data_IF_780152263090
#
_entry.id   IF_780152263090
#
_cell.length_a   1.000
_cell.length_b   1.000
_cell.length_c   1.000
_cell.angle_alpha   90.00
_cell.angle_beta   90.00
_cell.angle_gamma   90.00
#
_symmetry.space_group_name_H-M   'P 1'
#
loop_
_entity.id
_entity.type
_entity.pdbx_description
1 polymer ?
#
# COMPACT_ATOMS: atom_id res chain seq x y z
N UNK A 1 13.42 1.54 12.46
CA UNK A 1 12.89 0.87 11.24
C UNK A 1 11.99 2.17 11.48
N UNK A 2 11.08 2.80 12.18
CA UNK A 2 10.33 4.16 11.54
C UNK A 2 11.52 5.08 12.07
N UNK A 3 12.31 5.02 12.78
CA UNK A 3 13.23 6.59 12.91
C UNK A 3 14.00 6.77 12.07
N UNK A 4 14.47 5.58 10.88
CA UNK A 4 14.78 6.40 9.49
C UNK A 4 14.19 7.44 8.67
N UNK A 5 12.56 7.61 9.39
CA UNK A 5 11.41 7.93 8.13
C UNK A 5 11.34 8.86 9.39
N UNK A 6 11.75 10.05 8.58
CA UNK A 6 10.91 11.44 9.95
C UNK A 6 9.67 11.85 9.21
N UNK A 7 9.32 11.88 7.93
CA UNK A 7 8.63 12.38 7.38
C UNK A 7 6.98 11.07 8.23
N UNK A 8 7.12 9.85 8.00
CA UNK A 8 6.08 8.60 8.78
C UNK A 8 6.15 9.02 9.93
N UNK A 9 7.19 9.53 10.58
CA UNK A 9 6.61 9.37 12.22
C UNK A 9 6.27 10.38 13.07
N UNK A 10 6.18 11.98 12.34
CA UNK A 10 5.30 13.23 12.10
C UNK A 10 3.90 12.83 11.56
N UNK A 11 3.68 11.37 11.37
CA UNK A 11 2.06 11.60 11.24
C UNK A 11 1.50 9.97 11.44
N UNK A 12 2.40 9.51 12.26
CA UNK A 12 1.89 8.14 12.78
C UNK A 12 0.16 8.32 13.21
N UNK A 13 -0.38 9.18 14.08
CA UNK A 13 -1.62 9.37 14.04
C UNK A 13 -2.29 9.84 13.13
N UNK A 14 -1.88 10.53 11.98
CA UNK A 14 -3.04 10.24 11.17
C UNK A 14 -2.77 8.94 10.36
N UNK A 15 -2.15 8.36 10.25
CA UNK A 15 -2.16 6.73 10.05
C UNK A 15 -2.92 5.74 10.49
N UNK A 16 -2.84 5.88 12.07
CA UNK A 16 -3.98 5.27 13.00
C UNK A 16 -5.60 5.51 12.76
N UNK A 17 -5.55 7.17 12.38
CA UNK A 17 -6.84 7.41 12.39
C UNK A 17 -7.53 7.40 10.95
N UNK A 18 -6.70 6.69 10.09
CA UNK A 18 -7.19 6.76 8.66
C UNK A 18 -7.42 5.39 8.36
N UNK A 19 -6.75 4.32 9.23
CA UNK A 19 -6.79 2.89 9.60
C UNK A 19 -8.10 2.80 10.00
N UNK A 20 -8.37 3.31 10.87
CA UNK A 20 -9.93 3.37 11.73
C UNK A 20 -10.62 3.92 10.40
N UNK A 21 -10.78 4.96 10.10
CA UNK A 21 -11.96 5.72 10.01
C UNK A 21 -12.28 5.19 7.99
N UNK A 22 -11.66 3.95 7.73
CA UNK A 22 -11.37 3.67 6.15
C UNK A 22 -11.16 2.07 6.44
N UNK A 23 -11.55 1.63 7.56
CA UNK A 23 -11.91 0.15 7.99
C UNK A 23 -10.07 -0.45 7.07
N UNK A 24 -9.12 -0.31 7.69
CA UNK A 24 -8.03 -0.64 7.06
C UNK A 24 -7.74 -0.89 8.28
N UNK A 25 -6.05 -2.09 7.93
CA UNK A 25 -5.51 -2.53 9.01
C UNK A 25 -4.34 -1.61 9.11
N UNK A 26 -4.11 -1.02 10.25
CA UNK A 26 -2.58 -0.16 10.77
C UNK A 26 -1.95 -0.09 10.31
N UNK A 27 -1.78 -1.37 10.41
CA UNK A 27 -0.15 -2.07 10.09
C UNK A 27 0.13 -2.29 9.21
N UNK A 28 -0.80 -2.62 8.39
CA UNK A 28 -0.78 -2.49 7.09
C UNK A 28 -0.62 -1.83 6.06
N UNK A 29 -1.32 -0.34 6.53
CA UNK A 29 -1.18 0.87 6.17
C UNK A 29 -0.06 1.42 6.28
N UNK A 30 0.66 1.13 7.34
CA UNK A 30 2.15 1.77 7.84
C UNK A 30 3.15 0.84 6.99
N UNK A 31 2.68 -0.54 7.17
CA UNK A 31 3.72 -0.96 6.08
C UNK A 31 4.09 -1.27 4.65
N UNK A 32 2.68 -0.64 4.12
CA UNK A 32 2.67 -0.51 2.70
C UNK A 32 3.50 0.91 2.41
N UNK A 33 3.07 1.82 3.82
CA UNK A 33 3.66 3.37 3.29
C UNK A 33 5.35 3.25 3.78
N UNK A 34 5.44 2.66 4.45
CA UNK A 34 7.26 2.29 4.88
C UNK A 34 7.69 1.51 2.82
N UNK A 35 7.07 0.61 2.67
CA UNK A 35 7.16 -0.28 1.06
C UNK A 35 7.59 0.83 0.29
N UNK A 36 6.50 1.84 0.08
CA UNK A 36 6.66 2.94 -1.09
C UNK A 36 7.40 4.07 -1.09
N UNK A 37 7.65 4.52 0.25
CA UNK A 37 8.51 5.41 0.51
C UNK A 37 10.11 5.12 1.08
N UNK A 38 10.62 3.57 0.94
CA UNK A 38 11.24 3.20 1.40
C UNK A 38 13.10 3.22 0.85
N UNK A 39 12.52 3.40 -0.56
CA UNK A 39 14.24 3.91 -1.21
C UNK A 39 13.88 5.21 -1.98
N UNK A 40 14.76 6.42 -1.46
CA UNK A 40 15.13 7.63 -2.02
C UNK A 40 13.55 8.17 -2.82
N UNK A 41 12.92 7.42 -3.00
CA UNK A 41 11.09 7.32 -3.59
C UNK A 41 10.28 8.22 -2.78
N UNK A 42 11.32 8.80 -1.70
CA UNK A 42 10.54 10.15 -0.87
C UNK A 42 10.29 10.95 -1.20
N UNK A 43 10.47 11.46 -2.34
CA UNK A 43 9.96 12.31 -2.99
C UNK A 43 8.17 12.68 -3.21
N UNK A 44 7.36 11.64 -3.86
CA UNK A 44 5.64 11.36 -3.26
C UNK A 44 5.50 11.60 -1.92
N UNK A 45 6.66 11.71 -1.08
CA UNK A 45 5.77 11.31 0.38
C UNK A 45 6.41 12.73 0.97
N UNK A 46 7.56 13.34 0.53
CA UNK A 46 7.63 14.57 0.76
C UNK A 46 7.26 16.00 0.20
N UNK A 47 6.37 15.74 -1.09
CA UNK A 47 5.96 16.50 -1.12
C UNK A 47 5.96 16.93 -2.91
N UNK A 48 5.58 16.62 -4.30
CA UNK A 48 6.36 17.31 -5.73
C UNK A 48 5.50 18.34 -5.58
N UNK A 49 6.43 19.50 -6.18
CA UNK A 49 5.39 20.47 -6.44
C UNK A 49 4.96 20.54 -7.88
N UNK A 50 3.42 21.29 -7.91
CA UNK A 50 3.18 21.55 -9.41
C UNK A 50 2.33 22.81 -9.29
N UNK A 51 2.61 23.34 -9.84
CA UNK A 51 2.28 24.87 -10.46
C UNK A 51 2.37 25.76 -8.90
N UNK A 52 3.29 25.37 -8.13
CA UNK A 52 3.90 26.56 -6.90
C UNK A 52 2.63 25.71 -5.72
N UNK A 53 2.34 24.43 -6.04
CA UNK A 53 1.93 23.69 -4.48
C UNK A 53 1.78 22.41 -4.58
N UNK A 54 2.35 22.37 -2.90
CA UNK A 54 2.82 20.64 -2.96
C UNK A 54 1.89 19.38 -2.96
N UNK A 55 2.14 18.54 -3.46
CA UNK A 55 1.03 17.16 -3.40
C UNK A 55 1.71 15.88 -3.12
N UNK A 56 1.15 15.24 -2.78
CA UNK A 56 1.83 13.78 -1.48
C UNK A 56 0.91 12.60 -1.44
N UNK A 57 1.64 11.45 -1.97
CA UNK A 57 1.22 10.57 -1.85
C UNK A 57 2.12 9.56 -1.37
N UNK A 58 1.67 8.30 -0.51
CA UNK A 58 2.31 7.83 0.24
C UNK A 58 2.53 6.21 -0.39
N UNK A 59 1.81 6.28 -1.15
CA UNK A 59 1.17 4.68 -1.46
C UNK A 59 1.42 4.62 -2.91
N UNK A 60 2.24 5.07 -3.66
CA UNK A 60 2.17 5.00 -5.16
C UNK A 60 0.72 4.82 -6.24
N UNK A 61 -0.01 5.24 -4.95
CA UNK A 61 -1.47 5.18 -6.34
C UNK A 61 -1.59 5.67 -7.47
N UNK A 62 -1.70 5.50 -8.57
CA UNK A 62 -1.77 5.93 -10.00
C UNK A 62 0.00 6.41 -10.43
N UNK A 63 0.92 5.84 -9.67
CA UNK A 63 1.60 5.97 -10.29
C UNK A 63 2.47 4.84 -11.44
N UNK A 64 2.45 5.21 -12.59
CA UNK A 64 2.49 4.58 -13.55
C UNK A 64 4.43 4.13 -13.63
N UNK A 65 4.92 2.98 -14.35
CA UNK A 65 6.36 2.93 -14.08
C UNK A 65 6.87 3.24 -15.22
N UNK A 66 6.65 4.50 -16.46
CA UNK A 66 7.18 4.97 -17.09
C UNK A 66 7.28 6.39 -16.36
N UNK A 67 6.73 7.10 -15.94
CA UNK A 67 7.55 8.08 -14.73
C UNK A 67 6.59 8.37 -13.42
N UNK A 68 6.71 7.48 -12.72
CA UNK A 68 5.72 7.21 -11.32
C UNK A 68 5.87 8.21 -10.11
N UNK A 69 7.05 9.16 -10.18
CA UNK A 69 6.69 10.74 -9.39
C UNK A 69 5.99 11.70 -10.22
N UNK A 70 5.92 12.24 -11.18
CA UNK A 70 5.14 13.02 -12.32
C UNK A 70 3.57 12.42 -11.94
N UNK A 71 3.41 11.01 -12.20
CA UNK A 71 2.25 10.42 -12.88
C UNK A 71 1.64 10.17 -11.28
N UNK A 72 2.28 9.71 -10.03
CA UNK A 72 1.77 9.73 -8.89
C UNK A 72 1.43 11.33 -8.58
N UNK A 73 2.38 12.25 -9.13
CA UNK A 73 1.60 13.34 -8.37
C UNK A 73 0.90 14.09 -9.16
N UNK A 74 0.73 13.96 -10.25
CA UNK A 74 -0.66 14.63 -10.98
C UNK A 74 -1.35 14.11 -10.64
N UNK A 75 -1.76 12.22 -10.26
CA UNK A 75 -2.82 11.93 -9.20
C UNK A 75 -2.79 12.39 -7.77
N UNK A 76 -2.35 13.02 -7.73
CA UNK A 76 -2.60 13.60 -5.62
C UNK A 76 -3.24 14.97 -6.06
N UNK A 77 -2.50 15.38 -6.86
CA UNK A 77 -3.15 16.96 -7.75
C UNK A 77 -4.65 16.64 -7.98
N UNK A 78 -5.08 15.75 -8.70
CA UNK A 78 -6.15 15.24 -9.60
C UNK A 78 -7.69 15.26 -7.70
N UNK A 79 -7.13 14.57 -7.04
CA UNK A 79 -7.74 14.56 -5.65
C UNK A 79 -7.38 14.83 -4.72
N UNK A 80 -6.79 16.29 -4.81
CA UNK A 80 -6.85 17.53 -3.51
C UNK A 80 -5.88 16.55 -2.35
N UNK A 81 -4.95 15.81 -2.55
CA UNK A 81 -3.82 15.63 -1.92
C UNK A 81 -2.49 16.78 -1.56
N UNK A 82 -3.02 17.47 -1.24
CA UNK A 82 -2.01 18.88 -0.84
C UNK A 82 -1.39 19.19 0.52
N UNK A 83 -1.76 17.92 1.38
CA UNK A 83 -1.03 18.04 2.64
C UNK A 83 -1.05 16.50 2.65
N UNK A 84 -0.36 16.27 4.07
CA UNK A 84 0.21 14.65 4.10
C UNK A 84 -0.87 13.85 4.63
N UNK A 85 -1.44 14.69 5.53
CA UNK A 85 -3.00 14.04 5.81
C UNK A 85 -3.96 13.81 4.89
N UNK A 86 -4.01 14.53 4.41
CA UNK A 86 -5.15 14.48 2.73
C UNK A 86 -4.86 13.22 1.82
N UNK A 87 -3.23 12.94 1.94
CA UNK A 87 -3.17 11.74 1.16
C UNK A 87 -2.55 10.68 1.84
N UNK A 88 -2.43 10.58 3.29
CA UNK A 88 -2.76 9.21 4.14
C UNK A 88 -4.40 8.98 3.96
N UNK A 89 -5.06 9.79 4.12
CA UNK A 89 -6.79 9.26 4.11
C UNK A 89 -7.49 9.05 2.87
N UNK A 90 -6.68 9.89 1.74
CA UNK A 90 -7.05 9.26 0.54
C UNK A 90 -6.72 8.15 -0.16
N UNK A 91 -5.14 7.66 0.51
CA UNK A 91 -4.68 6.46 -0.26
C UNK A 91 -5.71 5.50 0.22
N UNK A 92 -6.26 5.95 1.80
CA UNK A 92 -6.41 4.47 2.42
C UNK A 92 -8.05 4.42 2.06
N UNK A 93 -8.62 5.68 1.63
CA UNK A 93 -9.85 5.36 1.12
C UNK A 93 -9.85 4.79 -0.35
N UNK A 94 -8.74 4.97 -1.12
CA UNK A 94 -8.26 4.42 -2.27
C UNK A 94 -8.16 2.65 -2.24
N UNK A 95 -7.62 2.28 -1.38
CA UNK A 95 -6.91 1.26 -0.54
C UNK A 95 -8.61 -0.06 -0.54
N UNK A 96 -8.98 0.43 0.32
CA UNK A 96 -10.10 0.14 1.19
C UNK A 96 -11.31 0.00 -0.56
N UNK A 97 -11.48 1.03 -0.87
CA UNK A 97 -12.48 1.06 -2.33
C UNK A 97 -12.39 0.29 -3.43
N UNK A 98 -10.84 0.10 -3.67
CA UNK A 98 -10.59 -0.92 -4.87
C UNK A 98 -10.23 -1.97 -4.66
N UNK A 99 -9.80 -2.73 -2.91
CA UNK A 99 -9.24 -3.57 -2.65
C UNK A 99 -9.69 -3.97 -2.03
N UNK A 100 -9.99 -3.83 -0.73
CA UNK A 100 -10.09 -4.33 0.46
C UNK A 100 -11.54 -4.68 0.97
N UNK A 101 -12.56 -3.92 0.01
CA UNK A 101 -13.44 -4.28 0.00
C UNK A 101 -14.68 -5.18 -0.70
N UNK A 102 -13.46 -6.15 -1.61
CA UNK A 102 -14.05 -6.97 -2.68
C UNK A 102 -13.19 -8.01 -1.67
N UNK A 103 -14.44 -9.18 -1.46
CA UNK A 103 -14.15 -10.86 -1.02
C UNK A 103 -12.76 -11.51 -1.19
N UNK A 104 -12.50 -10.70 -2.62
CA UNK A 104 -11.75 -11.73 -3.58
C UNK A 104 -10.00 -10.86 -3.87
N UNK A 105 -10.36 -9.78 -3.26
CA UNK A 105 -8.83 -9.30 -3.38
C UNK A 105 -8.54 -8.40 -1.86
N UNK A 106 -8.79 -9.06 -1.22
CA UNK A 106 -8.75 -8.41 0.43
C UNK A 106 -7.67 -8.87 0.95
N UNK A 107 -6.26 -9.80 0.88
CA UNK A 107 -5.06 -9.94 1.25
C UNK A 107 -4.12 -9.51 0.12
N UNK A 108 -2.64 -9.56 0.87
CA UNK A 108 -1.45 -8.98 -0.01
C UNK A 108 -1.52 -10.39 -1.56
N UNK A 109 -1.68 -11.30 -1.24
CA UNK A 109 -1.14 -12.26 -2.58
C UNK A 109 -2.36 -12.02 -3.14
N UNK A 110 -3.72 -11.53 -3.18
CA UNK A 110 -4.71 -11.66 -3.95
C UNK A 110 -4.55 -9.70 -4.46
N UNK A 111 -4.32 -8.60 -3.43
CA UNK A 111 -4.22 -7.63 -4.22
C UNK A 111 -3.25 -7.51 -5.35
N UNK A 112 -1.92 -8.27 -5.31
CA UNK A 112 -1.10 -8.32 -6.22
C UNK A 112 -1.17 -9.51 -7.20
N UNK A 113 -1.59 -10.56 -7.01
CA UNK A 113 -1.82 -11.28 -7.86
C UNK A 113 -3.56 -11.78 -9.03
N UNK A 114 -4.40 -11.02 -8.05
CA UNK A 114 -5.35 -11.30 -8.51
C UNK A 114 -6.22 -12.79 -9.17
N UNK A 115 -6.05 -13.66 -8.05
CA UNK A 115 -6.18 -14.93 -8.62
C UNK A 115 -7.83 -15.34 -9.21
N UNK A 116 -8.29 -14.13 -8.87
CA UNK A 116 -9.66 -14.62 -9.72
C UNK A 116 -9.63 -14.15 -11.06
N UNK A 117 -9.01 -13.21 -11.14
CA UNK A 117 -8.81 -12.59 -12.88
C UNK A 117 -7.11 -12.30 -13.28
N UNK A 118 -6.22 -13.27 -13.19
CA UNK A 118 -5.17 -13.13 -13.69
C UNK A 118 -4.77 -12.30 -14.36
N UNK A 119 -3.53 -11.59 -13.68
CA UNK A 119 -2.90 -10.06 -14.88
C UNK A 119 -4.42 -9.05 -15.04
N UNK A 120 -5.10 -8.76 -14.07
CA UNK A 120 -6.18 -7.63 -14.30
C UNK A 120 -5.56 -7.39 -12.97
N UNK A 121 -6.35 -5.72 -12.55
CA UNK A 121 -6.72 -5.27 -11.47
C UNK A 121 -5.70 -5.63 -10.58
N UNK A 122 -4.47 -5.05 -10.63
CA UNK A 122 -3.23 -5.75 -9.99
C UNK A 122 -2.31 -4.52 -8.85
N UNK A 123 -2.62 -4.49 -7.67
CA UNK A 123 -2.03 -3.65 -6.88
C UNK A 123 -0.99 -2.94 -7.59
N UNK A 124 0.14 -3.97 -7.94
CA UNK A 124 1.97 -3.62 -8.03
C UNK A 124 2.11 -4.41 -9.05
N UNK A 125 3.09 -3.91 -10.26
CA UNK A 125 3.93 -4.58 -10.61
C UNK A 125 5.12 -5.83 -10.43
N UNK A 126 5.81 -5.56 -9.41
CA UNK A 126 6.61 -6.23 -8.29
C UNK A 126 5.97 -7.46 -7.38
N UNK A 127 6.96 -8.33 -8.66
CA UNK A 127 6.54 -9.82 -8.26
C UNK A 127 6.65 -10.07 -6.68
N UNK A 128 7.27 -9.31 -5.65
CA UNK A 128 8.32 -9.05 -4.94
C UNK A 128 7.08 -8.33 -3.38
N UNK A 129 6.18 -7.57 -4.66
CA UNK A 129 5.55 -6.42 -3.65
C UNK A 129 5.08 -7.28 -1.98
N UNK A 130 4.02 -8.55 -2.20
CA UNK A 130 2.89 -8.73 -1.57
C UNK A 130 4.17 -9.61 -0.11
N UNK A 131 5.57 -10.24 -0.91
CA UNK A 131 6.13 -10.73 0.58
C UNK A 131 7.19 -9.69 1.06
N UNK A 132 7.52 -8.85 0.16
CA UNK A 132 8.20 -7.60 0.68
C UNK A 132 7.10 -6.67 2.24
N UNK A 133 5.70 -6.29 1.86
CA UNK A 133 5.12 -5.83 3.03
C UNK A 133 4.65 -7.53 4.28
N UNK A 134 4.55 -8.55 3.80
CA UNK A 134 4.41 -9.27 4.50
C UNK A 134 5.91 -8.69 5.42
N UNK A 135 6.53 -9.52 5.11
CA UNK A 135 7.95 -9.01 6.07
C UNK A 135 7.73 -7.86 6.95
N UNK A 136 7.85 -7.06 6.45
CA UNK A 136 7.23 -5.68 7.46
C UNK A 136 6.48 -5.71 8.34
N UNK A 137 5.29 -6.09 7.68
CA UNK A 137 3.66 -6.60 8.36
C UNK A 137 4.24 -7.45 9.73
N UNK A 138 5.38 -8.42 9.49
CA UNK A 138 5.50 -9.84 10.42
C UNK A 138 6.77 -8.96 11.84
N UNK A 139 7.73 -7.97 10.86
CA UNK A 139 8.74 -7.44 11.72
C UNK A 139 7.64 -6.53 12.92
N UNK A 140 6.68 -5.67 12.70
CA UNK A 140 5.49 -4.89 13.46
C UNK A 140 4.59 -6.21 14.56
N UNK A 141 4.50 -7.01 14.30
CA UNK A 141 3.90 -7.59 15.16
C UNK A 141 4.61 -8.69 15.90
N UNK A 142 6.22 -9.17 15.88
CA UNK A 142 7.09 -9.15 16.12
C UNK A 142 7.30 -8.39 17.46
N UNK A 143 7.50 -7.07 17.44
CA UNK A 143 8.31 -5.94 17.98
C UNK A 143 7.17 -5.97 18.90
N UNK A 144 5.73 -6.12 18.84
CA UNK A 144 4.47 -5.45 19.36
C UNK A 144 4.20 -7.18 20.45
N UNK A 145 5.41 -7.95 20.58
CA UNK A 145 5.40 -9.36 20.96
C UNK A 145 3.86 -9.54 20.29
N UNK A 146 2.78 -9.28 19.88
CA UNK A 146 1.43 -10.11 19.33
C UNK A 146 1.44 -10.89 17.62
N UNK A 147 0.57 -11.84 17.90
CA UNK A 147 0.81 -12.25 16.60
C UNK A 147 -1.00 -11.92 15.24
N UNK A 148 -1.00 -12.23 13.97
CA UNK A 148 -2.01 -11.99 13.52
C UNK A 148 -3.13 -13.09 13.71
N UNK A 149 -4.49 -12.65 14.01
CA UNK A 149 -5.87 -13.51 14.20
C UNK A 149 -6.10 -14.45 13.07
N UNK A 150 -5.82 -13.85 11.95
CA UNK A 150 -6.55 -14.13 10.73
C UNK A 150 -5.73 -14.40 9.75
N UNK A 151 -6.12 -15.62 8.98
CA UNK A 151 -4.95 -16.06 7.59
C UNK A 151 -5.86 -16.90 6.42
N UNK A 152 -5.72 -16.11 5.80
CA UNK A 152 -6.08 -16.90 4.16
C UNK A 152 -5.04 -17.09 3.83
N UNK A 153 -4.98 -18.58 3.66
CA UNK A 153 -4.49 -19.83 2.83
C UNK A 153 -5.17 -19.94 1.22
N UNK A 154 -4.30 -19.46 0.13
CA UNK A 154 -4.75 -20.11 -1.26
C UNK A 154 -4.13 -21.10 -1.34
N UNK A 155 -4.90 -22.51 -1.79
CA UNK A 155 -4.50 -24.00 -2.34
C UNK A 155 -4.75 -24.09 -3.62
N UNK A 156 -4.37 -24.22 -4.52
CA UNK A 156 -4.16 -24.38 -5.78
C UNK A 156 -4.20 -26.18 -5.49
N UNK A 157 -5.92 -26.34 -6.67
CA UNK A 157 -5.48 -28.11 -7.06
C UNK A 157 -4.46 -28.27 -7.93
N UNK A 158 -3.54 -28.94 -7.74
CA UNK A 158 -2.71 -29.44 -8.74
C UNK A 158 -3.30 -30.44 -10.08
N UNK A 159 -2.99 -30.09 -11.05
CA UNK A 159 -3.34 -30.57 -12.13
C UNK A 159 -2.96 -32.24 -12.59
N UNK A 160 -3.57 -32.88 -12.03
CA UNK A 160 -3.37 -34.55 -11.93
C UNK A 160 -2.93 -34.63 -13.34
N UNK A 161 -2.66 -33.99 -14.38
CA UNK A 161 -2.86 -34.19 -15.95
C UNK A 161 -2.02 -34.17 -16.41
N UNK A 162 -0.39 -34.28 -16.00
CA UNK A 162 0.74 -34.64 -16.65
C UNK A 162 1.51 -35.80 -16.79
N UNK A 163 0.78 -37.05 -15.77
CA UNK A 163 1.00 -38.38 -15.86
C UNK A 163 0.24 -39.10 -16.81
N UNK A 164 0.88 -39.40 -18.26
CA UNK A 164 1.43 -39.80 -19.36
C UNK A 164 2.02 -40.37 -20.02
#
# INVERSE_FOLDING_TARGET
>A
MLFDRPVLLKHTDDFINAAKSKHVNEVYLISHALLETGAAKSELANGVEIDGKKYYNFYGVGALDSDPIKTGAEYAKKHGWDTPQKAIYGGADFIHKHFLSHDDQNTLYSMRWNPKNPGEHQYATDIKWAESNANIIADFYKNMKTEGKYFKLYVYKDDDKHQK
#
